data_IF_964180408258
#
_entry.id   IF_964180408258
#
_cell.length_a   1.000
_cell.length_b   1.000
_cell.length_c   1.000
_cell.angle_alpha   90.00
_cell.angle_beta   90.00
_cell.angle_gamma   90.00
#
_symmetry.space_group_name_H-M   'P 1'
#
loop_
_entity.id
_entity.type
_entity.pdbx_description
1 polymer ?
#
# COMPACT_ATOMS: atom_id res chain seq x y z
N UNK A 1 13.86 -48.83 68.76
CA UNK A 1 12.96 -48.70 68.28
C UNK A 1 13.66 -47.75 66.77
N UNK A 2 13.89 -47.83 65.43
CA UNK A 2 14.23 -46.79 64.42
C UNK A 2 13.52 -46.02 63.99
N UNK A 3 13.74 -44.69 64.02
CA UNK A 3 12.65 -43.56 63.32
C UNK A 3 12.71 -43.55 61.64
N UNK A 4 11.68 -43.81 61.40
CA UNK A 4 11.90 -44.04 59.92
C UNK A 4 11.61 -42.35 59.17
N UNK A 5 12.99 -41.88 58.59
CA UNK A 5 12.40 -41.06 56.96
C UNK A 5 11.50 -41.44 55.93
N UNK A 6 10.68 -39.89 56.30
CA UNK A 6 9.73 -40.09 55.26
C UNK A 6 10.46 -39.54 53.58
N UNK A 7 9.98 -40.10 53.27
CA UNK A 7 9.88 -40.20 51.39
C UNK A 7 9.42 -39.04 50.60
N UNK A 8 10.19 -38.08 50.37
CA UNK A 8 9.59 -36.81 49.51
C UNK A 8 8.51 -37.40 47.73
N UNK A 9 7.59 -36.60 47.52
CA UNK A 9 7.01 -37.16 46.32
C UNK A 9 7.61 -36.22 45.53
N UNK A 10 7.97 -37.31 44.32
CA UNK A 10 8.20 -36.49 43.43
C UNK A 10 7.29 -36.37 42.29
N UNK A 11 7.08 -34.85 42.45
CA UNK A 11 5.83 -34.33 41.26
C UNK A 11 6.51 -34.11 39.99
N UNK A 12 4.97 -35.14 39.03
CA UNK A 12 5.83 -34.99 37.79
C UNK A 12 4.99 -34.02 37.14
N UNK A 13 6.01 -33.22 36.36
CA UNK A 13 5.99 -32.51 35.39
C UNK A 13 5.42 -32.54 34.38
N UNK A 14 3.78 -32.25 34.08
CA UNK A 14 3.44 -32.75 32.39
C UNK A 14 4.43 -31.39 31.72
N UNK A 15 5.12 -32.06 30.39
CA UNK A 15 5.47 -31.09 29.41
C UNK A 15 4.64 -29.62 29.12
N UNK A 16 4.57 -29.06 29.32
CA UNK A 16 4.16 -27.79 28.71
C UNK A 16 4.43 -27.56 26.89
N UNK A 17 3.42 -27.69 26.13
CA UNK A 17 3.30 -27.98 24.69
C UNK A 17 3.69 -26.20 24.86
N UNK A 18 4.67 -25.85 24.19
CA UNK A 18 5.19 -24.77 24.19
C UNK A 18 4.24 -24.13 22.32
N UNK A 19 3.28 -23.57 22.95
CA UNK A 19 2.61 -23.10 21.96
C UNK A 19 2.52 -21.25 22.20
N UNK A 20 3.74 -20.49 22.53
CA UNK A 20 4.18 -19.63 22.33
C UNK A 20 4.55 -18.36 21.08
N UNK A 21 3.14 -18.08 20.98
CA UNK A 21 3.55 -16.83 20.20
C UNK A 21 2.71 -15.66 19.43
N UNK A 22 2.63 -14.64 19.47
CA UNK A 22 1.44 -13.53 18.94
C UNK A 22 0.15 -13.66 18.69
N UNK A 23 -0.59 -14.09 19.18
CA UNK A 23 -1.86 -13.32 19.35
C UNK A 23 -2.01 -12.78 20.88
N UNK A 24 -2.36 -11.78 20.48
CA UNK A 24 -2.31 -10.68 21.77
C UNK A 24 -3.74 -11.15 22.33
N UNK A 25 -4.03 -12.69 22.87
CA UNK A 25 -5.19 -13.26 23.62
C UNK A 25 -5.45 -12.72 25.00
N UNK A 26 -5.46 -11.68 24.80
CA UNK A 26 -5.32 -10.56 26.17
C UNK A 26 -5.54 -8.91 25.72
N UNK A 27 -6.15 -8.47 25.05
CA UNK A 27 -6.98 -7.05 25.22
C UNK A 27 -5.03 -6.26 25.11
N UNK A 28 -3.90 -6.67 24.66
CA UNK A 28 -3.22 -5.95 24.82
C UNK A 28 -3.23 -4.79 23.79
N UNK A 29 -3.64 -3.97 23.22
CA UNK A 29 -3.37 -2.97 21.87
C UNK A 29 -2.31 -2.76 21.48
N UNK A 30 -1.60 -3.40 20.21
CA UNK A 30 -0.61 -3.17 19.18
C UNK A 30 -0.65 -1.49 19.26
N UNK A 31 0.76 -1.50 19.29
CA UNK A 31 1.37 -0.08 19.18
C UNK A 31 2.03 0.27 18.14
N UNK A 32 1.08 0.49 16.81
CA UNK A 32 1.78 1.01 15.66
C UNK A 32 3.15 1.43 15.72
N UNK A 33 4.36 1.04 15.03
CA UNK A 33 5.43 2.05 15.01
C UNK A 33 5.46 3.29 14.19
N UNK A 34 6.67 3.98 13.65
CA UNK A 34 6.55 5.16 12.93
C UNK A 34 6.94 4.96 11.46
N UNK A 35 6.24 5.23 10.32
CA UNK A 35 6.53 5.02 9.00
C UNK A 35 8.21 5.71 8.79
N UNK A 36 9.04 4.68 7.82
CA UNK A 36 10.32 5.36 7.42
C UNK A 36 9.96 5.18 6.21
N UNK A 37 10.82 6.15 5.31
CA UNK A 37 11.14 6.30 3.83
C UNK A 37 12.91 5.96 4.19
N UNK A 38 13.14 5.96 2.76
CA UNK A 38 14.29 5.53 1.89
C UNK A 38 14.50 6.26 0.82
N UNK A 39 14.50 7.76 0.86
CA UNK A 39 14.82 8.42 -0.27
C UNK A 39 16.06 8.06 -1.56
N UNK A 40 17.04 7.36 -0.98
CA UNK A 40 18.08 6.42 -1.83
C UNK A 40 16.89 5.55 -2.94
N UNK A 41 16.42 4.97 -2.34
CA UNK A 41 15.56 3.82 -3.03
C UNK A 41 14.76 4.83 -4.34
N UNK A 42 13.88 5.64 -4.02
CA UNK A 42 13.46 6.35 -5.21
C UNK A 42 14.13 6.27 -5.89
N UNK A 43 15.27 6.75 -6.76
CA UNK A 43 16.14 6.99 -7.29
C UNK A 43 16.50 5.60 -8.17
N UNK A 44 17.15 4.48 -7.59
CA UNK A 44 17.00 3.13 -7.99
C UNK A 44 15.80 3.33 -8.88
N UNK A 45 14.71 3.03 -7.88
CA UNK A 45 13.38 2.41 -8.33
C UNK A 45 13.61 3.20 -10.27
N UNK A 46 13.63 4.13 -10.26
CA UNK A 46 13.40 4.83 -11.72
C UNK A 46 14.39 4.29 -12.44
N UNK A 47 15.65 4.41 -12.51
CA UNK A 47 16.92 3.95 -13.23
C UNK A 47 17.17 2.42 -13.30
N UNK A 48 17.00 1.56 -12.15
CA UNK A 48 17.42 -0.04 -12.34
C UNK A 48 17.00 -0.66 -13.38
N UNK A 49 17.79 -1.14 -14.15
CA UNK A 49 17.28 -2.46 -15.25
C UNK A 49 16.68 -3.72 -14.48
N UNK A 50 16.41 -4.13 -15.65
CA UNK A 50 15.05 -5.34 -15.20
C UNK A 50 14.11 -5.06 -14.26
N UNK A 51 13.66 -4.09 -13.86
CA UNK A 51 12.45 -3.64 -13.14
C UNK A 51 11.38 -3.54 -14.65
N UNK A 52 10.47 -4.17 -14.36
CA UNK A 52 9.27 -4.19 -15.46
C UNK A 52 8.75 -2.76 -15.12
N UNK A 53 7.94 -2.38 -16.96
CA UNK A 53 7.85 -0.68 -16.80
C UNK A 53 6.65 -0.68 -15.89
N UNK A 54 5.63 -1.45 -15.83
CA UNK A 54 4.15 -1.72 -15.43
C UNK A 54 4.66 -1.75 -13.52
N UNK A 55 5.48 -2.56 -12.90
CA UNK A 55 5.90 -2.68 -11.63
C UNK A 55 6.58 -0.96 -11.28
N UNK A 56 7.49 -0.24 -12.18
CA UNK A 56 8.14 0.71 -11.92
C UNK A 56 7.11 1.51 -11.22
N UNK A 57 5.88 2.11 -12.54
CA UNK A 57 4.56 3.02 -12.39
C UNK A 57 3.95 2.63 -11.17
N UNK A 58 3.87 1.02 -10.56
CA UNK A 58 2.72 0.69 -9.30
C UNK A 58 3.45 1.05 -8.17
N UNK A 59 4.88 1.16 -8.18
CA UNK A 59 5.85 1.40 -6.98
C UNK A 59 6.21 2.75 -6.56
N UNK A 60 5.87 3.48 -7.86
CA UNK A 60 6.12 4.57 -7.67
C UNK A 60 5.64 5.49 -6.42
N UNK A 61 4.32 5.57 -6.92
CA UNK A 61 3.22 6.01 -5.79
C UNK A 61 3.42 5.97 -4.36
N UNK A 62 3.50 4.32 -3.84
CA UNK A 62 3.49 4.33 -2.65
C UNK A 62 5.12 4.58 -2.09
N UNK A 63 6.08 4.85 -2.61
CA UNK A 63 7.32 5.30 -2.46
C UNK A 63 7.14 6.45 -1.92
N UNK A 64 6.71 7.48 -2.91
CA UNK A 64 6.44 8.98 -2.40
C UNK A 64 5.64 9.66 -1.30
N UNK A 65 4.44 8.65 -1.31
CA UNK A 65 3.31 9.04 -0.35
C UNK A 65 4.15 8.67 0.93
N UNK A 66 5.39 7.83 1.12
CA UNK A 66 6.33 7.34 2.38
C UNK A 66 6.78 8.07 2.88
N UNK A 67 7.63 8.45 1.70
CA UNK A 67 8.84 9.90 1.68
C UNK A 67 7.63 10.99 2.43
N UNK A 68 6.61 11.24 1.99
CA UNK A 68 5.93 12.55 2.73
C UNK A 68 5.45 12.28 4.18
N UNK A 69 4.74 10.84 4.00
CA UNK A 69 4.47 10.31 5.31
C UNK A 69 5.88 10.01 6.29
N UNK A 70 6.94 10.14 5.93
CA UNK A 70 8.32 9.84 6.98
C UNK A 70 7.55 10.64 8.12
N UNK A 71 8.50 9.64 9.11
CA UNK A 71 8.41 9.72 10.90
C UNK A 71 6.68 10.16 11.61
N UNK A 72 5.40 9.84 10.47
CA UNK A 72 4.30 9.99 11.21
C UNK A 72 4.21 8.85 12.15
N UNK A 73 3.40 8.57 12.93
CA UNK A 73 2.71 7.43 13.50
C UNK A 73 1.88 6.32 12.47
N UNK A 74 2.00 4.90 12.31
CA UNK A 74 1.30 3.89 11.79
C UNK A 74 -0.07 4.09 12.27
N UNK A 75 -0.95 2.89 11.70
CA UNK A 75 -2.29 3.03 11.94
C UNK A 75 -3.11 3.49 10.79
N UNK A 76 -2.19 4.35 9.76
CA UNK A 76 -2.89 5.14 8.84
C UNK A 76 -2.85 4.39 7.22
N UNK A 77 -3.15 3.23 7.24
CA UNK A 77 -3.27 2.04 6.30
C UNK A 77 -4.26 2.46 5.64
N UNK A 78 -5.67 2.77 5.95
CA UNK A 78 -7.05 3.78 5.72
C UNK A 78 -6.41 5.02 4.86
N UNK A 79 -6.01 5.60 5.33
CA UNK A 79 -5.70 7.23 4.82
C UNK A 79 -4.82 7.17 3.32
N UNK A 80 -3.83 5.94 3.68
CA UNK A 80 -2.78 5.86 2.82
C UNK A 80 -3.69 5.23 1.52
N UNK A 81 -4.59 4.31 1.56
CA UNK A 81 -4.89 3.89 0.59
C UNK A 81 -6.23 4.65 -0.39
N UNK A 82 -7.25 5.60 0.28
CA UNK A 82 -7.49 6.21 0.05
C UNK A 82 -7.10 7.37 -0.78
N UNK A 83 -5.61 8.10 -0.30
CA UNK A 83 -5.14 9.16 -1.27
C UNK A 83 -4.11 8.61 -2.24
N UNK A 84 -3.98 6.98 -2.58
CA UNK A 84 -3.34 6.28 -3.51
C UNK A 84 -3.81 5.73 -4.39
N UNK A 85 -5.63 5.62 -4.31
CA UNK A 85 -6.43 5.16 -4.56
C UNK A 85 -6.51 6.40 -6.16
N UNK A 86 -7.06 7.36 -5.42
CA UNK A 86 -7.03 8.45 -6.06
C UNK A 86 -6.14 8.82 -6.85
N UNK A 87 -4.71 8.54 -6.52
CA UNK A 87 -3.54 9.16 -7.19
C UNK A 87 -3.63 8.02 -8.62
N UNK A 88 -3.70 6.58 -8.00
CA UNK A 88 -3.70 5.43 -9.61
C UNK A 88 -4.85 6.25 -10.87
N UNK A 89 -5.89 6.26 -9.59
CA UNK A 89 -7.24 6.83 -10.81
C UNK A 89 -6.42 8.02 -12.04
N UNK A 90 -5.79 8.98 -11.57
CA UNK A 90 -5.40 10.15 -12.51
C UNK A 90 -4.41 9.09 -13.31
N UNK A 91 -4.18 8.50 -13.48
CA UNK A 91 -2.54 7.72 -14.20
C UNK A 91 -3.24 6.60 -14.93
N UNK A 92 -5.14 6.42 -14.91
CA UNK A 92 -5.54 5.59 -15.27
C UNK A 92 -5.48 4.29 -14.85
N UNK A 93 -5.14 3.87 -13.52
CA UNK A 93 -4.63 2.32 -13.17
C UNK A 93 -6.01 2.69 -12.10
N UNK A 94 -6.73 1.16 -12.36
CA UNK A 94 -7.82 0.90 -11.68
C UNK A 94 -7.10 0.24 -9.95
N UNK A 95 -7.55 1.19 -8.77
CA UNK A 95 -7.49 0.67 -7.56
C UNK A 95 -8.31 0.50 -6.41
N UNK A 96 -8.64 -0.39 -6.04
CA UNK A 96 -9.82 -0.95 -4.88
C UNK A 96 -9.10 -0.85 -3.92
N UNK A 97 -9.96 -1.12 -2.75
CA UNK A 97 -9.44 -1.11 -0.84
C UNK A 97 -9.98 -1.97 -0.61
N UNK A 98 -8.98 -3.17 -0.46
CA UNK A 98 -8.93 -4.06 -0.25
C UNK A 98 -8.77 -4.67 1.62
N UNK A 99 -9.49 -4.47 2.43
CA UNK A 99 -9.21 -4.99 4.00
C UNK A 99 -9.16 -6.45 3.96
N UNK A 100 -7.83 -6.56 4.70
CA UNK A 100 -6.97 -7.59 5.02
C UNK A 100 -6.83 -7.72 6.08
N UNK A 101 -6.45 -9.56 6.74
CA UNK A 101 -5.54 -10.09 7.53
C UNK A 101 -4.67 -10.54 7.03
N UNK A 102 -3.28 -9.59 7.95
CA UNK A 102 -1.84 -9.82 7.80
C UNK A 102 -1.12 -11.04 8.59
N UNK A 103 -0.66 -12.04 7.74
CA UNK A 103 0.13 -13.07 8.54
C UNK A 103 1.56 -12.55 8.58
N UNK A 104 2.12 -12.61 9.35
CA UNK A 104 3.52 -13.02 9.12
C UNK A 104 4.35 -14.01 9.60
N UNK A 105 4.93 -14.70 8.63
CA UNK A 105 5.95 -15.97 8.98
C UNK A 105 7.15 -15.70 8.80
N UNK A 106 8.11 -16.30 10.15
CA UNK A 106 9.48 -15.83 10.38
C UNK A 106 10.31 -16.93 9.75
N UNK A 107 11.45 -17.03 9.82
CA UNK A 107 12.32 -17.88 9.03
C UNK A 107 12.13 -19.47 10.11
N UNK A 108 12.04 -19.19 10.99
CA UNK A 108 12.10 -20.48 12.61
C UNK A 108 10.70 -21.06 12.73
N UNK A 109 9.99 -21.02 11.64
CA UNK A 109 8.37 -20.87 11.47
C UNK A 109 7.35 -20.02 12.65
N UNK A 110 7.67 -19.00 13.54
CA UNK A 110 7.18 -18.15 14.01
C UNK A 110 5.89 -17.51 13.82
N UNK A 111 4.62 -17.38 13.56
CA UNK A 111 3.44 -16.89 13.13
C UNK A 111 2.83 -15.64 13.91
N UNK A 112 3.14 -14.51 13.47
CA UNK A 112 2.63 -13.03 14.28
C UNK A 112 1.26 -12.85 13.15
N UNK A 113 0.30 -12.32 13.90
CA UNK A 113 -0.95 -11.95 13.16
C UNK A 113 -1.18 -10.32 13.56
N UNK A 114 -1.54 -9.62 12.44
CA UNK A 114 -1.92 -8.23 12.13
C UNK A 114 -3.12 -7.83 11.36
N UNK A 115 -3.86 -7.15 11.75
CA UNK A 115 -5.14 -6.63 11.31
C UNK A 115 -6.12 -7.83 11.91
N UNK A 116 -7.69 -7.05 12.14
CA UNK A 116 -8.63 -8.13 12.66
C UNK A 116 -9.44 -8.66 11.61
N UNK A 117 -9.33 -10.04 11.71
CA UNK A 117 -10.34 -11.04 10.71
C UNK A 117 -11.77 -10.45 10.34
N UNK A 118 -12.41 -9.64 11.35
CA UNK A 118 -13.09 -8.63 11.46
C UNK A 118 -13.08 -7.29 11.57
N UNK A 119 -12.11 -6.67 10.25
CA UNK A 119 -12.29 -4.80 10.65
C UNK A 119 -13.32 -4.35 11.12
N UNK A 120 -13.44 -3.58 12.02
CA UNK A 120 -13.92 -2.39 12.25
C UNK A 120 -13.92 -1.22 12.88
N UNK A 121 -15.01 -0.33 12.70
CA UNK A 121 -14.51 1.04 13.49
C UNK A 121 -14.81 0.67 15.23
N UNK A 122 -13.70 1.60 15.56
CA UNK A 122 -13.62 2.25 17.32
C UNK A 122 -13.44 3.10 17.33
N UNK A 123 -14.56 3.75 17.56
CA UNK A 123 -14.64 5.40 17.53
C UNK A 123 -14.13 5.55 16.42
N UNK A 124 -13.30 6.78 15.89
CA UNK A 124 -12.75 7.52 14.99
C UNK A 124 -11.51 6.32 14.16
N UNK A 125 -11.40 5.27 14.63
CA UNK A 125 -10.21 4.81 14.41
C UNK A 125 -10.89 3.42 13.80
N UNK A 126 -10.33 3.07 11.96
CA UNK A 126 -10.52 1.98 11.47
C UNK A 126 -9.47 0.33 12.54
N UNK A 127 -10.05 -0.35 12.85
CA UNK A 127 -9.38 -1.18 13.42
C UNK A 127 -9.52 -2.24 12.31
N UNK A 128 -7.99 -2.38 11.70
CA UNK A 128 -7.56 -3.76 10.66
C UNK A 128 -6.43 -2.80 9.56
N UNK A 129 -6.37 -3.51 8.75
CA UNK A 129 -5.14 -3.53 7.90
C UNK A 129 -6.18 -3.32 6.48
N UNK A 130 -6.04 -2.25 5.48
CA UNK A 130 -6.35 -1.89 4.17
C UNK A 130 -4.91 -2.19 3.33
N UNK A 131 -4.89 -2.28 1.91
CA UNK A 131 -4.38 -2.44 0.94
C UNK A 131 -4.89 -2.07 -0.28
N UNK A 132 -4.06 -1.62 -0.90
CA UNK A 132 -4.94 -1.58 -2.69
C UNK A 132 -4.50 -2.61 -3.40
N UNK A 133 -6.06 -3.38 -4.02
CA UNK A 133 -5.65 -4.34 -5.03
C UNK A 133 -5.89 -3.55 -6.61
N UNK A 134 -4.99 -3.53 -7.60
CA UNK A 134 -4.88 -3.37 -8.63
C UNK A 134 -5.52 -4.30 -9.64
N UNK A 135 -6.64 -4.39 -9.95
CA UNK A 135 -7.34 -6.02 -10.54
C UNK A 135 -6.35 -5.89 -12.06
N UNK A 136 -6.44 -4.55 -12.86
CA UNK A 136 -5.67 -4.53 -13.93
C UNK A 136 -4.38 -4.88 -14.09
N UNK A 137 -3.54 -4.61 -12.89
CA UNK A 137 -2.27 -4.87 -12.92
C UNK A 137 -2.07 -6.39 -12.25
N UNK A 138 -2.79 -7.02 -11.70
CA UNK A 138 -2.85 -8.34 -11.65
C UNK A 138 -2.00 -8.15 -9.55
N UNK A 139 -2.21 -6.72 -9.00
CA UNK A 139 -1.09 -6.52 -7.71
C UNK A 139 -1.75 -6.05 -6.83
N UNK A 140 -1.09 -6.38 -5.20
CA UNK A 140 -1.69 -5.74 -4.34
C UNK A 140 -0.27 -4.85 -3.95
N UNK A 141 -0.82 -3.50 -3.19
CA UNK A 141 0.04 -2.75 -2.81
C UNK A 141 -0.44 -2.29 -1.75
N UNK A 142 0.72 -2.21 -0.66
CA UNK A 142 1.09 -2.21 1.21
C UNK A 142 2.17 -1.19 1.17
N UNK A 143 1.62 0.34 1.05
CA UNK A 143 2.07 1.15 1.94
C UNK A 143 2.74 1.48 3.08
N UNK A 144 2.00 0.51 3.73
CA UNK A 144 1.86 0.85 5.17
C UNK A 144 2.87 -0.31 5.93
N UNK A 145 3.27 -1.38 5.45
CA UNK A 145 3.38 -2.30 5.74
C UNK A 145 4.66 -2.31 6.78
N UNK A 146 5.41 -1.60 6.64
CA UNK A 146 6.46 -1.19 7.57
C UNK A 146 6.34 -0.25 8.79
N UNK A 147 4.75 0.00 8.95
CA UNK A 147 4.17 -0.12 10.60
C UNK A 147 4.52 -1.35 11.57
N UNK A 148 4.29 -2.27 11.31
CA UNK A 148 4.82 -3.39 11.76
C UNK A 148 6.38 -3.51 12.20
N UNK A 149 6.57 -3.41 13.30
CA UNK A 149 7.98 -3.25 14.07
C UNK A 149 8.75 -4.40 12.83
N UNK A 150 8.74 -6.00 13.28
CA UNK A 150 9.19 -6.98 12.90
C UNK A 150 9.71 -6.65 10.93
N UNK A 151 8.89 -6.19 10.24
CA UNK A 151 8.82 -6.28 8.84
C UNK A 151 9.99 -4.76 8.72
N UNK A 152 9.55 -3.15 9.62
CA UNK A 152 10.49 -2.61 9.28
C UNK A 152 11.99 -2.83 9.79
N UNK A 153 12.30 -3.45 10.22
CA UNK A 153 13.50 -4.28 9.98
C UNK A 153 14.32 -4.36 9.01
N UNK A 154 13.67 -4.90 8.05
CA UNK A 154 14.07 -5.07 6.90
C UNK A 154 14.40 -3.88 5.75
N UNK A 155 13.97 -2.89 6.00
CA UNK A 155 13.83 -1.18 5.42
C UNK A 155 13.86 -1.46 3.85
N UNK A 156 12.69 -2.03 3.01
CA UNK A 156 12.55 -2.50 2.02
C UNK A 156 11.13 -1.22 1.62
N UNK A 157 10.71 -1.13 1.96
CA UNK A 157 9.62 0.19 1.85
C UNK A 157 8.21 -0.84 1.75
N UNK A 158 7.66 0.04 0.39
CA UNK A 158 5.94 -0.89 0.69
C UNK A 158 6.36 -2.13 0.01
N UNK A 159 5.30 -2.91 0.04
CA UNK A 159 5.02 -4.49 -0.15
C UNK A 159 4.03 -4.10 -1.71
N UNK A 160 4.52 -4.22 -2.85
CA UNK A 160 3.97 -4.92 -4.52
C UNK A 160 3.64 -6.49 -4.65
N UNK A 161 3.09 -6.70 -4.21
CA UNK A 161 2.81 -8.27 -4.79
C UNK A 161 2.36 -8.43 -5.42
N UNK A 162 2.40 -9.87 -6.27
CA UNK A 162 1.95 -10.64 -7.49
C UNK A 162 1.08 -11.39 -6.55
N UNK A 163 -0.25 -11.90 -7.50
CA UNK A 163 -0.87 -12.50 -6.77
C UNK A 163 -0.56 -13.96 -7.54
N UNK A 164 0.22 -14.84 -6.13
CA UNK A 164 0.57 -15.95 -6.27
C UNK A 164 -0.74 -16.79 -7.00
N UNK A 165 -0.73 -17.95 -7.58
CA UNK A 165 -1.67 -18.76 -7.95
C UNK A 165 -2.24 -19.54 -7.27
N UNK A 166 -3.69 -18.32 -6.82
CA UNK A 166 -4.60 -18.39 -5.40
C UNK A 166 -5.51 -20.11 -5.49
N UNK A 167 -5.89 -20.84 -4.62
CA UNK A 167 -6.38 -22.04 -5.33
C UNK A 167 -7.76 -21.77 -5.28
N UNK A 168 -7.43 -20.47 -5.50
CA UNK A 168 -9.36 -19.34 -6.96
C UNK A 168 -8.54 -18.88 -8.01
N UNK A 169 -9.28 -19.13 -8.93
CA UNK A 169 -9.01 -18.27 -10.33
C UNK A 169 -9.73 -17.27 -9.62
N UNK A 170 -8.86 -16.28 -10.28
CA UNK A 170 -9.09 -14.32 -10.07
C UNK A 170 -9.47 -14.23 -11.13
N UNK A 171 -10.68 -14.08 -11.80
CA UNK A 171 -11.42 -13.24 -12.60
C UNK A 171 -10.69 -11.98 -13.03
N UNK A 172 -10.20 -11.58 -13.99
CA UNK A 172 -9.04 -10.35 -14.34
C UNK A 172 -10.66 -9.20 -14.21
N UNK A 173 -11.54 -9.52 -14.70
CA UNK A 173 -12.80 -8.55 -14.76
C UNK A 173 -13.36 -8.25 -13.41
N UNK A 174 -12.64 -9.13 -12.20
CA UNK A 174 -12.85 -8.64 -10.65
C UNK A 174 -12.44 -7.84 -10.38
N UNK A 175 -13.26 -6.19 -9.87
CA UNK A 175 -12.27 -5.50 -9.12
C UNK A 175 -11.66 -5.65 -8.12
N UNK A 176 -11.94 -7.01 -7.15
CA UNK A 176 -11.76 -7.28 -5.75
C UNK A 176 -10.91 -8.76 -5.69
N UNK A 177 -9.99 -9.05 -4.53
CA UNK A 177 -9.89 -10.56 -4.42
C UNK A 177 -11.68 -11.15 -3.59
N UNK A 178 -11.55 -12.36 -4.00
CA UNK A 178 -12.78 -12.71 -3.32
C UNK A 178 -12.42 -13.14 -1.86
N UNK A 179 -13.30 -13.32 -0.65
CA UNK A 179 -13.15 -13.34 0.26
C UNK A 179 -11.80 -14.51 0.51
N UNK A 180 -11.55 -14.50 1.47
CA UNK A 180 -10.38 -15.61 1.94
C UNK A 180 -9.34 -15.95 0.92
N UNK A 181 -9.05 -15.15 0.10
CA UNK A 181 -7.99 -14.99 -0.77
C UNK A 181 -6.85 -14.87 -0.36
N UNK A 182 -6.09 -15.30 -0.76
CA UNK A 182 -4.68 -15.45 0.10
C UNK A 182 -3.41 -15.02 -0.93
N UNK A 183 -2.80 -14.10 -0.98
CA UNK A 183 -1.39 -13.59 -1.72
C UNK A 183 -0.46 -13.65 -0.50
N UNK A 184 0.06 -14.53 -1.21
CA UNK A 184 1.33 -14.50 -0.35
C UNK A 184 2.94 -14.00 -0.70
N UNK A 185 3.45 -13.25 -0.12
CA UNK A 185 4.69 -11.88 -0.36
C UNK A 185 6.05 -12.84 0.72
N UNK A 186 7.02 -13.18 -0.75
CA UNK A 186 8.56 -13.36 0.31
C UNK A 186 9.09 -12.25 0.55
N UNK A 187 9.58 -11.65 1.76
CA UNK A 187 10.55 -10.36 1.99
C UNK A 187 11.36 -10.52 2.96
N UNK A 188 12.97 -10.60 2.57
CA UNK A 188 14.31 -10.71 3.11
C UNK A 188 13.55 -12.68 3.75
N UNK A 189 14.16 -13.01 5.16
CA UNK A 189 13.65 -13.56 5.90
C UNK A 189 11.99 -13.89 6.75
N UNK A 190 11.50 -13.06 5.84
CA UNK A 190 9.62 -13.38 6.25
C UNK A 190 8.78 -13.73 5.04
N UNK A 191 7.91 -14.51 5.56
CA UNK A 191 6.82 -14.77 4.62
C UNK A 191 5.95 -13.81 4.84
N UNK A 192 5.12 -13.20 3.98
CA UNK A 192 3.74 -11.90 4.34
C UNK A 192 2.48 -13.05 3.59
N UNK A 193 1.51 -13.30 4.36
CA UNK A 193 0.38 -13.50 3.87
C UNK A 193 -0.80 -13.11 4.29
N UNK A 194 -1.37 -12.15 3.26
CA UNK A 194 -2.61 -11.41 3.22
C UNK A 194 -3.72 -12.34 3.19
N UNK A 195 -4.56 -12.10 3.59
CA UNK A 195 -5.67 -12.75 3.61
C UNK A 195 -6.69 -11.70 3.21
N UNK A 196 -7.71 -12.17 2.40
CA UNK A 196 -8.96 -10.54 1.67
C UNK A 196 -10.13 -10.89 2.80
N UNK A 197 -10.59 -10.16 3.19
CA UNK A 197 -11.80 -10.34 4.31
C UNK A 197 -13.12 -9.97 3.18
N UNK A 198 -14.33 -10.28 4.14
CA UNK A 198 -15.61 -10.66 3.18
C UNK A 198 -15.56 -8.68 2.48
N UNK A 199 -16.07 -8.98 1.51
CA UNK A 199 -16.32 -7.01 1.04
C UNK A 199 -17.64 -6.67 1.52
N UNK A 200 -17.95 -7.15 2.44
CA UNK A 200 -19.48 -6.58 3.01
C UNK A 200 -18.28 -4.94 4.16
N UNK A 201 -17.24 -5.14 4.63
CA UNK A 201 -16.70 -4.23 5.33
C UNK A 201 -16.17 -3.50 4.21
N UNK A 202 -15.60 -3.80 3.07
CA UNK A 202 -14.99 -2.38 2.16
C UNK A 202 -16.56 -1.60 2.32
N UNK A 203 -17.83 -1.88 2.17
CA UNK A 203 -19.00 -1.05 2.11
C UNK A 203 -18.97 -0.54 3.53
N UNK A 204 -18.69 -0.77 4.49
CA UNK A 204 -18.73 -0.33 6.01
C UNK A 204 -17.91 0.83 5.59
N UNK A 205 -16.56 0.82 4.96
CA UNK A 205 -15.72 1.62 5.39
C UNK A 205 -15.86 2.55 4.27
N UNK A 206 -16.26 2.49 2.91
CA UNK A 206 -17.21 3.63 2.50
C UNK A 206 -18.08 4.62 2.86
N UNK A 207 -19.12 4.04 3.45
CA UNK A 207 -20.19 4.62 4.17
C UNK A 207 -19.72 5.49 5.56
N UNK A 208 -18.42 5.14 6.18
CA UNK A 208 -18.83 5.82 7.32
C UNK A 208 -18.46 7.50 7.51
N UNK A 209 -19.14 8.06 7.89
CA UNK A 209 -19.29 9.78 7.75
C UNK A 209 -18.01 10.28 7.40
N UNK A 210 -17.11 9.49 8.07
CA UNK A 210 -15.68 10.36 8.45
C UNK A 210 -15.16 10.09 6.77
N UNK A 211 -15.05 8.84 6.19
CA UNK A 211 -15.04 8.73 4.81
C UNK A 211 -14.99 9.98 3.81
N UNK A 212 -16.80 10.18 4.04
CA UNK A 212 -17.46 11.55 3.40
C UNK A 212 -16.65 12.33 4.13
N UNK A 213 -16.44 12.73 4.89
CA UNK A 213 -15.95 13.96 5.45
C UNK A 213 -14.20 14.38 5.28
N UNK A 214 -13.41 13.12 4.56
CA UNK A 214 -12.08 13.58 4.52
C UNK A 214 -12.03 12.81 2.98
N UNK A 215 -13.12 12.58 2.06
CA UNK A 215 -13.27 12.43 0.53
C UNK A 215 -12.37 13.33 0.13
N UNK A 216 -12.66 14.30 -0.27
CA UNK A 216 -11.86 15.36 -1.08
C UNK A 216 -10.71 15.84 -0.67
N UNK A 217 -9.82 15.91 0.94
CA UNK A 217 -8.64 15.92 1.37
C UNK A 217 -7.93 14.64 0.59
N UNK A 218 -8.61 13.46 0.61
CA UNK A 218 -7.74 12.41 -0.06
C UNK A 218 -7.81 13.06 -1.74
N UNK A 219 -9.01 12.65 -2.29
CA UNK A 219 -8.93 13.46 -3.59
C UNK A 219 -7.87 14.04 -3.85
N UNK A 220 -7.66 15.49 -3.35
CA UNK A 220 -6.68 16.41 -3.53
C UNK A 220 -5.28 16.15 -3.56
N UNK A 221 -5.09 14.88 -2.27
CA UNK A 221 -3.91 14.57 -2.05
C UNK A 221 -3.26 13.73 -3.07
N UNK A 222 -4.68 13.18 -3.63
CA UNK A 222 -3.81 11.96 -4.43
C UNK A 222 -4.08 12.77 -5.60
N UNK A 223 -4.41 13.97 -6.35
CA UNK A 223 -3.73 14.58 -7.32
C UNK A 223 -2.79 14.96 -7.34
N UNK A 224 -2.16 15.83 -6.32
CA UNK A 224 -0.86 16.21 -6.02
C UNK A 224 0.93 15.13 -6.10
N UNK A 225 0.25 13.71 -5.33
CA UNK A 225 1.12 12.63 -5.80
C UNK A 225 1.07 11.87 -7.36
N UNK A 226 0.00 12.34 -7.63
CA UNK A 226 0.42 11.51 -8.95
C UNK A 226 0.61 12.74 -10.09
N UNK A 227 0.60 14.43 -9.92
CA UNK A 227 1.00 15.10 -10.72
C UNK A 227 2.79 14.76 -10.06
N UNK A 228 3.17 14.48 -8.93
CA UNK A 228 4.55 14.51 -8.52
C UNK A 228 5.32 13.34 -9.16
N UNK A 229 4.47 12.18 -9.27
CA UNK A 229 4.34 10.92 -10.10
C UNK A 229 5.04 11.18 -11.25
N UNK A 230 4.12 12.05 -12.07
CA UNK A 230 4.29 11.95 -13.63
C UNK A 230 5.34 13.17 -13.71
N UNK A 231 6.33 14.04 -12.53
CA UNK A 231 7.23 14.90 -13.56
C UNK A 231 8.36 13.89 -12.82
N UNK A 232 8.39 13.01 -12.53
CA UNK A 232 9.74 11.65 -11.93
C UNK A 232 10.02 10.97 -12.99
N UNK A 233 8.33 10.56 -13.60
CA UNK A 233 8.40 9.63 -14.60
C UNK A 233 8.62 10.68 -16.15
N UNK A 234 8.33 11.48 -16.18
CA UNK A 234 8.92 12.40 -17.48
C UNK A 234 10.47 12.96 -17.58
N UNK A 235 11.08 12.24 -16.63
CA UNK A 235 13.00 12.51 -16.67
C UNK A 235 13.40 12.09 -17.75
N UNK A 236 14.29 13.21 -18.12
CA UNK A 236 15.17 11.83 -19.62
C UNK A 236 15.45 10.44 -18.88
N UNK A 237 15.51 10.08 -19.66
CA UNK A 237 15.65 8.34 -19.48
C UNK A 237 15.16 7.59 -18.93
N UNK A 238 13.79 7.97 -18.03
CA UNK A 238 13.15 7.30 -17.70
C UNK A 238 11.93 7.28 -18.66
N UNK A 239 11.28 8.37 -18.80
CA UNK A 239 10.43 8.49 -19.74
C UNK A 239 9.58 7.31 -20.75
N UNK A 240 10.83 6.51 -21.54
CA UNK A 240 10.68 6.15 -22.67
C UNK A 240 10.34 4.57 -22.35
N UNK A 241 11.32 4.30 -20.96
CA UNK A 241 10.82 3.19 -20.16
C UNK A 241 9.31 2.77 -19.67
N UNK A 242 9.12 3.77 -18.98
CA UNK A 242 7.92 3.77 -18.36
C UNK A 242 6.81 3.79 -19.38
N UNK A 243 6.78 4.49 -20.82
CA UNK A 243 5.87 4.43 -21.60
C UNK A 243 5.57 3.11 -22.08
N UNK A 244 6.27 1.57 -22.07
CA UNK A 244 6.04 0.44 -22.34
C UNK A 244 5.35 0.17 -21.01
N UNK A 245 4.68 0.25 -19.75
CA UNK A 245 3.52 0.48 -18.85
C UNK A 245 2.64 0.26 -20.01
N UNK A 246 1.11 -1.32 -19.35
CA UNK A 246 0.01 -0.91 -20.00
C UNK A 246 -1.03 0.20 -19.48
N UNK A 247 -0.60 0.98 -20.02
CA UNK A 247 -1.58 2.79 -19.09
C UNK A 247 -1.67 3.34 -19.89
N UNK A 248 -2.74 3.61 -20.98
CA UNK A 248 -3.04 4.15 -22.08
C UNK A 248 -3.01 5.47 -21.42
N UNK A 249 -3.61 6.06 -20.55
CA UNK A 249 -3.86 7.41 -19.95
C UNK A 249 -2.49 7.89 -19.36
N UNK A 250 -1.94 6.92 -18.87
CA UNK A 250 -0.10 7.22 -18.30
C UNK A 250 0.71 7.32 -19.51
N UNK A 251 0.52 6.97 -20.59
CA UNK A 251 1.22 7.34 -21.52
C UNK A 251 1.01 8.52 -22.47
N UNK A 252 -0.47 8.97 -22.71
CA UNK A 252 -0.74 10.29 -23.38
C UNK A 252 -0.63 11.24 -22.01
N UNK A 253 -0.52 10.89 -20.97
CA UNK A 253 -0.10 11.95 -19.92
C UNK A 253 1.52 12.50 -20.34
N UNK A 254 2.26 11.46 -20.47
CA UNK A 254 3.51 11.66 -20.59
C UNK A 254 3.80 12.35 -21.95
N UNK A 255 3.21 11.84 -22.87
CA UNK A 255 3.30 12.63 -24.08
C UNK A 255 3.14 14.14 -24.71
N UNK A 256 2.07 14.41 -23.92
CA UNK A 256 1.68 15.97 -23.71
C UNK A 256 2.53 16.52 -22.75
N UNK A 257 2.97 15.68 -21.76
CA UNK A 257 3.87 16.74 -20.55
C UNK A 257 5.06 16.56 -20.97
N UNK A 258 5.81 15.62 -21.67
CA UNK A 258 7.10 15.96 -21.96
C UNK A 258 8.03 16.97 -21.84
N UNK A 259 7.81 17.95 -22.50
CA UNK A 259 8.08 19.63 -22.36
C UNK A 259 6.96 20.35 -21.85
N UNK A 260 6.42 19.84 -20.82
CA UNK A 260 5.24 21.16 -20.20
C UNK A 260 5.95 21.47 -19.37
N UNK A 261 6.57 23.09 -19.26
CA UNK A 261 7.19 23.68 -18.07
C UNK A 261 6.37 23.25 -17.13
N UNK A 262 6.82 23.09 -15.70
CA UNK A 262 6.45 22.65 -14.25
C UNK A 262 6.20 23.76 -13.38
N UNK A 263 5.06 24.46 -12.57
CA UNK A 263 5.07 25.30 -11.89
C UNK A 263 4.66 24.47 -10.88
N UNK A 264 5.57 24.96 -9.77
CA UNK A 264 5.52 24.36 -8.06
C UNK A 264 5.21 25.39 -6.96
N UNK A 265 3.97 25.04 -6.39
CA UNK A 265 4.24 25.80 -4.99
C UNK A 265 4.32 24.48 -3.82
N UNK A 266 5.97 25.33 -3.41
CA UNK A 266 6.28 24.51 -2.72
C UNK A 266 5.77 24.67 -1.26
N UNK A 267 4.95 25.68 -1.06
CA UNK A 267 4.43 25.91 0.02
C UNK A 267 3.29 25.15 0.58
N UNK A 268 2.59 24.07 -0.71
CA UNK A 268 1.38 23.66 -0.25
C UNK A 268 1.65 22.27 -1.22
N UNK A 269 2.87 21.84 -1.54
CA UNK A 269 2.90 20.63 -2.80
C UNK A 269 2.29 20.50 -3.70
N UNK A 270 1.94 21.62 -4.09
CA UNK A 270 0.84 21.93 -5.49
C UNK A 270 2.12 21.67 -6.97
N UNK A 271 1.24 21.01 -7.70
CA UNK A 271 2.46 20.56 -8.70
C UNK A 271 1.27 21.20 -9.86
N UNK A 272 1.77 22.13 -10.98
CA UNK A 272 1.11 22.71 -12.31
C UNK A 272 1.83 22.17 -13.58
N UNK A 273 1.03 22.10 -14.57
CA UNK A 273 1.49 22.26 -16.05
C UNK A 273 1.27 23.18 -16.64
N UNK A 274 2.20 23.89 -17.01
CA UNK A 274 1.41 25.08 -18.38
C UNK A 274 1.58 24.26 -19.74
N UNK A 275 0.58 24.65 -20.35
CA UNK A 275 -0.38 23.69 -21.41
C UNK A 275 -0.74 24.47 -22.23
N UNK A 276 -0.84 24.66 -23.66
CA UNK A 276 -1.47 25.77 -24.78
C UNK A 276 -2.81 25.35 -24.45
N UNK A 277 -3.53 26.73 -24.48
CA UNK A 277 -4.69 26.48 -24.50
C UNK A 277 -5.08 26.97 -26.87
N UNK A 278 -6.39 26.50 -26.98
CA UNK A 278 -6.12 26.22 -28.31
C UNK A 278 -5.89 27.63 -29.50
N UNK A 279 -6.01 28.97 -28.52
CA UNK A 279 -5.24 30.03 -28.82
C UNK A 279 -3.78 30.16 -28.86
N UNK A 280 -3.17 28.95 -28.52
CA UNK A 280 -1.90 29.47 -28.67
C UNK A 280 -1.21 29.78 -27.09
N UNK A 281 -2.11 30.52 -25.68
CA UNK A 281 -1.64 31.23 -24.69
C UNK A 281 -1.20 29.31 -23.90
N UNK A 282 -0.11 29.80 -22.84
CA UNK A 282 0.27 29.18 -22.07
C UNK A 282 -0.83 28.90 -20.85
N UNK A 283 -1.47 27.92 -20.56
CA UNK A 283 -2.00 28.28 -18.99
C UNK A 283 -2.25 26.99 -17.87
N UNK A 284 -1.87 27.39 -17.16
CA UNK A 284 -1.53 26.62 -15.92
C UNK A 284 -2.60 25.81 -15.62
N UNK A 285 -2.68 24.32 -15.37
CA UNK A 285 -3.37 23.38 -15.46
C UNK A 285 -2.78 22.41 -14.23
N UNK A 286 -3.86 22.11 -13.47
CA UNK A 286 -3.35 20.58 -12.20
C UNK A 286 -3.95 19.33 -13.24
N UNK A 287 -3.15 17.97 -12.67
CA UNK A 287 -3.55 17.16 -13.66
C UNK A 287 -5.10 16.81 -13.57
N UNK A 288 -5.98 16.99 -12.50
CA UNK A 288 -7.37 17.06 -12.85
C UNK A 288 -8.16 17.68 -13.73
N UNK A 289 -7.59 18.65 -14.28
CA UNK A 289 -8.25 19.48 -15.24
C UNK A 289 -7.31 19.41 -16.21
N UNK A 290 -6.65 18.60 -16.74
CA UNK A 290 -6.40 18.10 -18.38
C UNK A 290 -7.50 17.27 -18.85
N UNK A 291 -7.75 17.50 -19.65
CA UNK A 291 -8.67 16.86 -20.31
C UNK A 291 -7.93 16.12 -21.62
N UNK A 292 -7.96 15.08 -21.59
CA UNK A 292 -7.27 14.41 -22.56
C UNK A 292 -8.26 13.47 -23.40
N UNK A 293 -7.92 13.04 -24.81
CA UNK A 293 -8.98 12.95 -26.23
C UNK A 293 -9.57 11.46 -25.72
N UNK A 294 -10.99 11.51 -26.36
CA UNK A 294 -12.07 10.41 -25.80
C UNK A 294 -11.41 9.49 -26.07
N UNK A 295 -11.64 8.37 -25.04
CA UNK A 295 -11.07 7.08 -25.67
C UNK A 295 -9.96 6.10 -25.12
N UNK A 296 -9.26 7.09 -24.59
CA UNK A 296 -7.94 6.87 -23.14
C UNK A 296 -8.38 6.49 -21.81
#
# INVERSE_FOLDING_TARGET
MPKSRGRKGKTTRTPKRAGNAASGAGGSRFTPGRLRSDDGQLGQLLVADGIPADTRVVMLLPMLWLSKAHGHRGNICLDACLTLRHAYRQLGITAELQPVKLTVTDATGRVTVYGAAQPHWENDNFIGHVVLYLPGAGRLVDATVEQYPQIAKLRVGPVIGRLAAGSQPIDPQQDRLPARAQLVVPRGDLLLTYTAVADTYVDEIRNADRIEDTERAHYEAGVRFASWALLALREPGVINRVKQAPFPRLQALLDLLANAPEIIDESIDEYRFALPSPDGALVERRLDEITLPAGI
#
